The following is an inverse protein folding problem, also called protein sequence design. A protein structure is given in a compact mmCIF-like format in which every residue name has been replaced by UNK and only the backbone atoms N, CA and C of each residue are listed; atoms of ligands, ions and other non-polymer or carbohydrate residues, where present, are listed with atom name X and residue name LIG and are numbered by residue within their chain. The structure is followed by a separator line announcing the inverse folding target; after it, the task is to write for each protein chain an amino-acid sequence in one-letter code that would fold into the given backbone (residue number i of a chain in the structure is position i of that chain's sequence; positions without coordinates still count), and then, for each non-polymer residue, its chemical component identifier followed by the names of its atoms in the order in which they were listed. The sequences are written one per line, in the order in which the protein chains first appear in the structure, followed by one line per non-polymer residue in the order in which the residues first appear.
data_IF_256126501949
#
_entry.id   IF_256126501949
#
_cell.length_a   1.000
_cell.length_b   1.000
_cell.length_c   1.000
_cell.angle_alpha   90.00
_cell.angle_beta   90.00
_cell.angle_gamma   90.00
#
_symmetry.space_group_name_H-M   'P 1'
#
loop_
_entity.id
_entity.type
_entity.pdbx_description
1 polymer ?
#
# COMPACT_ATOMS: atom_id res chain seq x y z
N UNK A 1 -12.26 3.19 -1.49
CA UNK A 1 -11.33 3.69 -0.47
C UNK A 1 -10.06 2.70 -0.28
N UNK A 2 -9.42 3.34 0.00
CA UNK A 2 -8.16 2.29 -0.18
C UNK A 2 -8.88 2.07 2.08
N UNK A 3 -8.45 0.41 2.02
CA UNK A 3 -9.14 -0.05 3.38
C UNK A 3 -7.26 -0.26 4.27
N UNK A 4 -7.14 0.85 5.11
CA UNK A 4 -5.50 1.07 5.89
C UNK A 4 -5.24 -0.53 6.25
N UNK A 5 -6.04 -1.63 6.58
CA UNK A 5 -5.98 -2.70 7.08
C UNK A 5 -5.15 -4.05 6.81
N UNK A 6 -5.04 -3.31 5.28
CA UNK A 6 -3.74 -4.18 4.64
C UNK A 6 -2.21 -4.14 4.52
N UNK A 7 -2.14 -3.03 5.36
CA UNK A 7 -0.40 -2.54 5.39
C UNK A 7 0.24 -3.25 5.81
N UNK A 8 0.88 -3.44 5.11
CA UNK A 8 2.25 -4.74 5.85
C UNK A 8 3.45 -3.94 6.65
N UNK A 9 3.92 -4.08 7.99
CA UNK A 9 4.69 -3.97 8.81
C UNK A 9 6.00 -4.63 8.36
N UNK A 10 7.10 -4.38 9.00
CA UNK A 10 8.65 -4.56 8.81
C UNK A 10 8.83 -6.33 9.15
N UNK A 11 7.69 -6.95 10.07
CA UNK A 11 7.86 -8.22 10.53
C UNK A 11 6.95 -9.21 9.56
N UNK A 12 6.15 -8.60 8.64
CA UNK A 12 5.18 -9.53 8.31
C UNK A 12 6.07 -10.23 7.48
N UNK A 13 5.72 -11.53 6.84
CA UNK A 13 6.30 -12.67 5.91
C UNK A 13 5.84 -13.12 4.54
N UNK A 14 6.14 -12.14 3.39
CA UNK A 14 5.44 -12.84 2.33
C UNK A 14 6.55 -13.71 1.40
N UNK A 15 5.55 -15.11 0.89
CA UNK A 15 5.94 -16.31 -0.51
C UNK A 15 6.18 -15.38 -1.22
N UNK A 16 7.24 -15.63 -2.13
CA UNK A 16 7.33 -15.23 -3.47
C UNK A 16 7.82 -16.12 -4.69
N UNK A 17 6.98 -16.07 -5.56
CA UNK A 17 7.07 -17.37 -6.35
C UNK A 17 8.56 -17.14 -7.30
N UNK A 18 8.05 -15.52 -8.17
CA UNK A 18 9.12 -14.98 -9.27
C UNK A 18 9.14 -13.58 -9.24
N UNK A 19 10.48 -13.01 -8.65
CA UNK A 19 10.02 -11.39 -9.19
C UNK A 19 11.82 -10.87 -10.01
N UNK A 20 11.60 -9.90 -10.79
CA UNK A 20 13.19 -9.34 -11.22
C UNK A 20 14.21 -8.89 -9.83
N UNK A 21 13.99 -8.71 -8.63
CA UNK A 21 14.67 -8.84 -7.92
C UNK A 21 15.43 -10.01 -7.41
N UNK A 22 16.49 -10.55 -6.84
CA UNK A 22 16.90 -11.82 -6.68
C UNK A 22 16.21 -11.65 -4.70
N UNK A 23 14.92 -12.32 -4.77
CA UNK A 23 14.61 -12.33 -3.60
C UNK A 23 14.09 -13.81 -3.43
N UNK A 24 14.59 -14.33 -2.14
CA UNK A 24 14.36 -15.82 -1.39
C UNK A 24 12.55 -15.84 -1.50
N UNK A 25 12.69 -17.36 -1.47
CA UNK A 25 11.06 -18.07 -1.71
C UNK A 25 10.05 -17.29 -0.46
N UNK A 26 10.80 -17.09 0.62
CA UNK A 26 10.21 -16.58 1.75
C UNK A 26 11.22 -15.58 2.69
N UNK A 27 10.45 -13.92 2.54
CA UNK A 27 10.97 -13.11 3.14
C UNK A 27 10.21 -12.48 4.10
N UNK A 28 10.85 -11.49 4.94
CA UNK A 28 10.71 -10.51 5.69
C UNK A 28 10.03 -9.21 5.05
N UNK A 29 9.18 -8.64 5.05
CA UNK A 29 8.86 -7.13 4.61
C UNK A 29 10.63 -6.06 5.02
N UNK A 30 11.03 -6.19 6.26
CA UNK A 30 12.28 -5.61 6.50
C UNK A 30 13.60 -5.68 5.30
N UNK A 31 13.63 -6.64 4.92
CA UNK A 31 14.26 -7.39 4.04
C UNK A 31 14.07 -7.14 2.69
N UNK A 32 13.01 -6.83 2.20
CA UNK A 32 12.90 -6.14 1.19
C UNK A 32 12.68 -5.33 0.98
N UNK A 33 12.50 -4.55 1.58
CA UNK A 33 12.46 -3.01 1.91
C UNK A 33 14.17 -2.29 1.72
N UNK A 34 15.19 -3.28 2.82
CA UNK A 34 16.32 -3.60 2.25
C UNK A 34 17.12 -3.62 0.66
N UNK A 35 16.81 -4.65 -0.05
CA UNK A 35 16.99 -4.66 -1.42
C UNK A 35 16.88 -3.49 -2.00
N UNK A 36 15.48 -3.31 -1.88
CA UNK A 36 14.84 -2.09 -3.05
C UNK A 36 15.76 -0.76 -2.38
N UNK A 37 16.16 -0.80 -1.24
CA UNK A 37 16.73 0.26 -0.60
C UNK A 37 18.37 0.50 -1.52
N UNK A 38 18.97 -0.70 -1.19
CA UNK A 38 20.62 -0.75 -1.83
C UNK A 38 19.88 -0.04 -3.08
N UNK A 39 19.20 -0.98 -4.50
CA UNK A 39 19.01 -0.96 -5.30
C UNK A 39 18.86 0.73 -6.05
N UNK A 40 17.65 0.58 -5.27
CA UNK A 40 17.68 2.45 -5.53
C UNK A 40 19.10 3.60 -4.98
N UNK A 41 19.39 3.13 -4.43
CA UNK A 41 20.64 3.99 -3.61
C UNK A 41 21.91 4.23 -4.93
N UNK A 42 21.93 2.63 -5.67
CA UNK A 42 23.10 2.54 -6.77
C UNK A 42 22.45 3.45 -7.85
N UNK A 43 20.60 3.30 -8.30
CA UNK A 43 21.07 3.71 -9.55
C UNK A 43 20.15 5.12 -9.59
N UNK A 44 20.08 5.86 -8.35
CA UNK A 44 19.37 7.38 -8.16
C UNK A 44 19.74 7.78 -7.09
N UNK A 45 21.22 7.50 -6.65
CA UNK A 45 21.90 7.97 -5.53
C UNK A 45 20.96 8.72 -4.25
N UNK A 46 19.80 7.71 -3.95
CA UNK A 46 18.78 8.05 -3.20
C UNK A 46 18.24 6.77 -2.52
N UNK A 47 17.67 6.82 -0.88
CA UNK A 47 17.02 5.37 -1.41
C UNK A 47 15.03 5.48 -1.36
N UNK A 48 14.70 4.55 -1.27
CA UNK A 48 12.98 4.42 -1.33
C UNK A 48 12.21 4.79 0.08
N UNK A 49 12.87 4.05 1.41
CA UNK A 49 13.04 4.02 2.44
C UNK A 49 13.27 4.92 3.64
N UNK A 50 12.55 5.85 4.87
CA UNK A 50 11.34 5.42 4.91
C UNK A 50 10.41 6.58 4.45
N UNK A 51 10.83 7.63 4.07
CA UNK A 51 10.25 8.33 3.24
C UNK A 51 11.15 8.90 1.91
N UNK A 52 10.25 8.48 0.47
CA UNK A 52 11.15 8.45 -0.62
C UNK A 52 11.20 9.89 -1.00
N UNK A 53 10.19 10.90 -0.90
CA UNK A 53 10.21 12.16 -1.68
C UNK A 53 10.10 13.03 -0.34
N UNK A 54 10.95 14.00 0.17
CA UNK A 54 10.29 14.67 1.05
C UNK A 54 10.44 16.38 0.31
N UNK A 55 9.38 17.13 1.34
CA UNK A 55 9.50 19.17 0.68
C UNK A 55 9.07 18.90 -0.72
N UNK A 56 7.95 17.82 -1.42
CA UNK A 56 7.54 18.21 -2.37
C UNK A 56 6.22 18.72 -2.33
N UNK A 57 5.22 19.38 -3.47
CA UNK A 57 4.12 19.62 -3.80
C UNK A 57 2.95 18.74 -4.54
N UNK A 58 2.42 18.33 -4.01
CA UNK A 58 1.10 17.48 -4.93
C UNK A 58 -0.15 18.08 -5.69
N UNK A 59 -0.20 17.93 -6.96
CA UNK A 59 -1.21 18.57 -7.22
C UNK A 59 -2.41 17.05 -7.25
N UNK A 60 -3.36 17.44 -6.77
CA UNK A 60 -4.37 16.00 -7.12
C UNK A 60 -4.72 16.69 -8.44
N UNK A 61 -5.75 15.05 -9.24
CA UNK A 61 -6.64 15.65 -10.37
C UNK A 61 -7.83 16.20 -10.03
N UNK A 62 -8.37 16.47 -8.49
CA UNK A 62 -9.27 17.02 -8.99
C UNK A 62 -9.40 18.74 -8.47
N UNK A 63 -8.34 19.14 -8.97
CA UNK A 63 -7.57 20.55 -9.52
C UNK A 63 -8.03 21.53 -7.86
N UNK A 64 -8.15 20.98 -7.13
CA UNK A 64 -7.91 21.70 -5.11
C UNK A 64 -6.43 22.28 -5.02
N UNK A 65 -5.95 23.06 -6.17
CA UNK A 65 -4.24 23.38 -6.04
C UNK A 65 -3.41 22.28 -5.47
N UNK A 66 -1.87 23.28 -5.57
CA UNK A 66 -0.75 22.13 -4.48
C UNK A 66 -0.74 22.10 -3.40
N UNK A 67 -0.37 21.18 -3.05
CA UNK A 67 -0.56 20.50 -1.46
C UNK A 67 1.16 20.18 -1.17
N UNK A 68 1.41 21.10 -0.25
CA UNK A 68 2.88 20.68 0.57
C UNK A 68 2.95 19.52 1.21
N UNK A 69 4.18 18.55 1.41
CA UNK A 69 4.12 17.18 1.95
C UNK A 69 5.30 16.28 2.00
N UNK A 70 4.97 15.29 1.71
CA UNK A 70 6.24 13.87 1.22
C UNK A 70 5.69 12.76 0.76
N UNK A 71 6.17 12.38 -0.42
CA UNK A 71 5.61 11.17 -1.07
C UNK A 71 6.43 9.85 0.28
N UNK A 72 5.40 8.97 0.56
CA UNK A 72 6.05 7.61 0.69
C UNK A 72 5.38 6.29 0.39
N UNK A 73 6.13 5.07 0.45
CA UNK A 73 6.10 3.56 -0.14
C UNK A 73 5.96 2.96 0.70
N UNK A 74 4.82 2.22 0.28
CA UNK A 74 4.40 1.28 1.99
C UNK A 74 3.62 0.20 0.40
N UNK A 75 3.84 -1.11 1.79
CA UNK A 75 3.66 -2.41 0.70
C UNK A 75 2.39 -2.73 1.47
N UNK A 76 0.97 -2.93 0.46
CA UNK A 76 -0.38 -3.26 0.99
C UNK A 76 -0.22 -5.16 0.30
N UNK A 77 -0.99 -5.85 1.19
CA UNK A 77 -1.01 -7.19 0.60
C UNK A 77 -2.75 -6.85 0.16
N UNK A 78 -3.10 -7.63 -1.19
CA UNK A 78 -4.22 -7.49 -1.71
C UNK A 78 -4.51 -9.13 -1.52
N UNK A 79 -5.58 -9.63 -0.61
CA UNK A 79 -5.87 -10.84 -1.17
C UNK A 79 -6.59 -11.29 -2.78
N UNK A 80 -6.74 -12.14 -3.00
CA UNK A 80 -7.18 -12.59 -4.23
C UNK A 80 -8.89 -12.73 -4.15
N UNK A 81 -9.20 -13.48 -3.25
CA UNK A 81 -10.84 -13.43 -2.39
C UNK A 81 -11.05 -12.21 -1.57
N UNK A 82 -11.91 -11.38 -1.59
CA UNK A 82 -12.79 -10.65 -0.55
C UNK A 82 -12.30 -11.56 0.61
N UNK A 83 -12.23 -10.39 1.58
CA UNK A 83 -12.49 -11.07 2.91
C UNK A 83 -14.01 -10.56 3.34
N UNK A 84 -14.49 -12.36 4.15
CA UNK A 84 -15.93 -11.94 4.41
C UNK A 84 -16.10 -11.23 5.21
N UNK A 85 -15.31 -10.30 5.92
CA UNK A 85 -15.95 -9.65 7.08
C UNK A 85 -15.50 -7.86 6.66
N UNK A 86 -15.34 -7.92 5.26
CA UNK A 86 -15.55 -6.79 4.42
C UNK A 86 -16.86 -6.57 3.75
N UNK A 87 -17.69 -7.63 3.47
CA UNK A 87 -18.57 -7.94 2.84
C UNK A 87 -19.65 -7.15 3.58
N UNK A 88 -19.89 -7.68 4.87
CA UNK A 88 -21.09 -7.14 5.58
C UNK A 88 -20.82 -5.72 6.03
N UNK A 89 -20.11 -4.86 5.49
CA UNK A 89 -20.03 -3.46 5.39
C UNK A 89 -20.77 -2.91 4.55
N UNK A 90 -21.19 -3.34 3.28
CA UNK A 90 -21.83 -2.76 2.11
C UNK A 90 -23.58 -3.39 2.17
N UNK A 91 -24.20 -4.46 3.32
CA UNK A 91 -25.24 -4.71 3.20
C UNK A 91 -26.09 -4.04 4.18
N UNK A 92 -25.50 -3.11 4.99
CA UNK A 92 -25.95 -2.75 6.40
C UNK A 92 -26.91 -1.11 5.84
N UNK A 93 -26.27 -0.40 4.59
CA UNK A 93 -27.14 0.40 3.79
C UNK A 93 -28.21 0.37 2.72
N UNK A 94 -28.74 -0.67 2.77
CA UNK A 94 -30.22 -1.06 2.30
C UNK A 94 -31.38 -0.92 3.37
N UNK A 95 -31.72 0.23 3.47
CA UNK A 95 -32.66 0.72 4.46
C UNK A 95 -34.01 -0.01 3.90
N UNK A 96 -34.25 -0.81 4.52
CA UNK A 96 -35.48 -1.63 4.62
C UNK A 96 -36.99 -0.66 4.58
N UNK A 97 -36.63 0.28 4.26
CA UNK A 97 -38.51 1.38 4.54
C UNK A 97 -39.18 1.16 3.12
N UNK A 98 -39.03 0.73 2.35
CA UNK A 98 -39.80 0.50 1.30
C UNK A 98 -41.38 -0.10 1.32
N UNK A 99 -41.26 -1.36 2.27
CA UNK A 99 -42.46 -1.65 2.55
C UNK A 99 -43.83 -1.45 3.71
N UNK A 100 -43.99 -0.50 3.47
CA UNK A 100 -44.89 0.38 4.22
C UNK A 100 -45.24 1.96 3.15
N UNK A 101 -46.13 1.91 2.48
CA UNK A 101 -47.34 2.17 2.39
C UNK A 101 -47.91 1.38 1.25
#
# INVERSE_FOLDING_TARGET
MTNNKNFLDDKDVVSILSYPFNFERTMKIEEIKKIMNEWAAEKFRQGLFPEFIKNCEVLKQDGKGWKKGQVKIKFEFIPDEPNPEEENKTTENQSLNDFRN
#
